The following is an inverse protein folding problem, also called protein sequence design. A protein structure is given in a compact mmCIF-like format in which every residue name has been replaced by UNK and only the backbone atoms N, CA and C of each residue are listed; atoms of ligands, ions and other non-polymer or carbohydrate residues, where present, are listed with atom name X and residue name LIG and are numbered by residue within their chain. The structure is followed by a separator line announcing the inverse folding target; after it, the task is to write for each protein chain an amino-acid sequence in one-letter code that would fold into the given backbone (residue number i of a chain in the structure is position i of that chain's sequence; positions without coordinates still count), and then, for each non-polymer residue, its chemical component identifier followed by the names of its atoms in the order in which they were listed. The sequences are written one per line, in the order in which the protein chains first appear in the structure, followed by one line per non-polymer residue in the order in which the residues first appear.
data_IF_976852326919
#
_entry.id   IF_976852326919
#
_cell.length_a   1.000
_cell.length_b   1.000
_cell.length_c   1.000
_cell.angle_alpha   90.00
_cell.angle_beta   90.00
_cell.angle_gamma   90.00
#
_symmetry.space_group_name_H-M   'P 1'
#
loop_
_entity.id
_entity.type
_entity.pdbx_description
1 polymer ?
#
# COMPACT_ATOMS: atom_id res chain seq x y z
N UNK A 1 25.88 -13.71 0.46
CA UNK A 1 25.80 -13.44 1.89
C UNK A 1 24.86 -14.07 2.55
N UNK A 2 25.34 -14.14 3.96
CA UNK A 2 24.63 -14.68 4.95
C UNK A 2 23.67 -14.39 5.77
N UNK A 3 23.09 -14.55 6.32
CA UNK A 3 21.86 -13.98 7.42
C UNK A 3 22.25 -12.88 7.55
N UNK A 4 23.15 -12.50 8.15
CA UNK A 4 23.50 -11.68 8.57
C UNK A 4 24.02 -9.99 7.99
N UNK A 5 23.68 -10.18 6.45
CA UNK A 5 23.71 -9.21 5.53
C UNK A 5 22.77 -8.29 6.30
N UNK A 6 23.11 -6.95 6.45
CA UNK A 6 21.99 -6.15 6.83
C UNK A 6 21.20 -5.25 5.77
N UNK A 7 19.69 -5.22 6.44
CA UNK A 7 18.79 -5.08 5.38
C UNK A 7 19.44 -3.70 4.38
N UNK A 8 19.91 -2.72 4.82
CA UNK A 8 20.50 -1.11 4.74
C UNK A 8 21.25 -1.89 3.31
N UNK A 9 21.67 -2.79 3.34
CA UNK A 9 22.79 -2.90 2.06
C UNK A 9 21.98 -3.78 1.00
N UNK A 10 21.02 -4.26 1.06
CA UNK A 10 20.24 -4.77 0.26
C UNK A 10 19.61 -3.46 -0.78
N UNK A 11 18.85 -3.92 -2.35
CA UNK A 11 18.35 -2.88 -3.04
C UNK A 11 17.01 -1.93 -2.14
N UNK A 12 16.54 -1.53 -2.69
CA UNK A 12 15.19 -0.88 -2.24
C UNK A 12 13.93 -1.91 -2.54
N UNK A 13 13.93 -2.63 -3.30
CA UNK A 13 12.95 -4.04 -3.57
C UNK A 13 13.16 -4.62 -2.94
N UNK A 14 14.37 -4.87 -2.60
CA UNK A 14 14.75 -6.68 -1.60
C UNK A 14 14.53 -5.78 -0.45
N UNK A 15 14.62 -4.54 0.27
CA UNK A 15 14.44 -4.38 1.73
C UNK A 15 12.43 -4.56 1.72
N UNK A 16 12.14 -3.83 0.95
CA UNK A 16 10.59 -4.35 0.70
C UNK A 16 10.13 -5.78 0.77
N UNK A 17 10.92 -6.67 0.07
CA UNK A 17 10.03 -8.23 0.26
C UNK A 17 10.93 -8.69 1.82
N UNK A 18 12.10 -7.95 2.15
CA UNK A 18 12.64 -8.90 3.79
C UNK A 18 11.26 -8.13 4.59
N UNK A 19 10.60 -6.85 4.61
CA UNK A 19 9.78 -6.40 5.40
C UNK A 19 8.43 -7.01 5.45
N UNK A 20 7.42 -7.84 3.99
CA UNK A 20 6.84 -8.12 3.64
C UNK A 20 6.83 -9.26 4.43
N UNK A 21 8.08 -10.18 4.29
CA UNK A 21 8.40 -11.74 4.79
C UNK A 21 8.29 -11.28 6.18
N UNK A 22 8.45 -10.95 6.72
CA UNK A 22 8.87 -10.54 8.33
C UNK A 22 7.24 -10.12 8.88
N UNK A 23 6.26 -10.04 8.15
CA UNK A 23 4.83 -9.71 8.52
C UNK A 23 4.09 -11.00 8.18
N UNK A 24 4.71 -11.95 6.82
CA UNK A 24 4.26 -13.69 6.74
C UNK A 24 4.59 -14.17 8.31
N UNK A 25 5.73 -13.81 8.67
CA UNK A 25 6.54 -15.01 9.53
C UNK A 25 5.72 -14.29 10.61
N UNK A 26 5.29 -12.91 11.24
CA UNK A 26 4.64 -12.70 12.98
C UNK A 26 3.59 -12.99 12.37
N UNK A 27 2.87 -12.69 11.59
CA UNK A 27 1.23 -13.20 11.38
C UNK A 27 0.43 -11.69 12.29
N UNK A 28 0.94 -10.69 12.06
CA UNK A 28 0.14 -9.58 13.03
C UNK A 28 -1.42 -9.35 12.76
N UNK A 29 -2.03 -8.71 13.70
CA UNK A 29 -3.50 -8.88 13.53
C UNK A 29 -3.69 -6.94 12.85
N UNK A 30 -2.31 -6.60 12.86
CA UNK A 30 -2.65 -5.65 12.63
C UNK A 30 -1.47 -5.16 11.61
N UNK A 31 -1.26 -4.66 10.53
CA UNK A 31 0.23 -4.30 9.46
C UNK A 31 -0.07 -2.79 8.75
N UNK A 32 0.68 -1.73 9.24
CA UNK A 32 1.08 -0.63 8.17
C UNK A 32 2.06 -0.84 7.66
N UNK A 33 1.91 -0.76 6.40
CA UNK A 33 2.33 -0.49 5.18
C UNK A 33 2.82 0.86 4.81
N UNK A 34 4.31 1.87 4.48
CA UNK A 34 3.87 3.22 4.38
C UNK A 34 4.82 3.21 2.55
N UNK A 35 4.02 3.05 1.44
CA UNK A 35 4.65 3.69 0.24
C UNK A 35 5.87 2.47 -0.05
N UNK A 36 5.11 1.03 -0.23
CA UNK A 36 5.38 -0.37 -0.30
C UNK A 36 6.05 -0.42 -1.61
N UNK A 37 6.19 0.60 -2.56
CA UNK A 37 6.82 0.60 -3.82
C UNK A 37 7.08 1.49 -4.25
N UNK A 38 7.36 2.30 -3.52
CA UNK A 38 8.33 3.40 -4.09
C UNK A 38 9.36 3.25 -4.28
N UNK A 39 9.89 3.67 -5.64
CA UNK A 39 11.28 3.18 -5.74
C UNK A 39 11.44 2.13 -6.60
N UNK A 40 10.63 1.34 -6.99
CA UNK A 40 10.99 -0.04 -7.36
C UNK A 40 10.50 -0.95 -8.19
N UNK A 41 11.19 -1.32 -8.89
CA UNK A 41 10.97 -1.74 -10.43
C UNK A 41 9.46 -2.72 -10.38
N UNK A 42 9.01 -2.17 -11.87
CA UNK A 42 7.79 -2.91 -12.23
C UNK A 42 7.54 -4.86 -11.43
N UNK A 43 8.72 -5.36 -11.76
CA UNK A 43 8.80 -6.87 -11.57
C UNK A 43 8.36 -6.94 -10.39
N UNK A 44 9.55 -6.37 -8.89
CA UNK A 44 9.14 -6.56 -7.74
C UNK A 44 7.97 -5.80 -7.46
N UNK A 45 7.52 -5.14 -7.82
CA UNK A 45 6.51 -4.27 -7.07
C UNK A 45 5.04 -5.31 -7.60
N UNK A 46 5.24 -5.84 -8.59
CA UNK A 46 3.87 -7.05 -8.81
C UNK A 46 3.81 -7.86 -7.81
N UNK A 47 5.44 -8.58 -7.41
CA UNK A 47 5.20 -9.36 -6.18
C UNK A 47 5.18 -8.67 -4.55
N UNK A 48 5.31 -7.66 -4.97
CA UNK A 48 5.07 -7.07 -3.09
C UNK A 48 3.49 -6.96 -2.74
N UNK A 49 2.79 -6.42 -4.10
CA UNK A 49 1.31 -5.92 -3.73
C UNK A 49 0.43 -7.36 -4.14
N UNK A 50 1.23 -8.32 -4.61
CA UNK A 50 0.15 -9.96 -4.59
C UNK A 50 0.33 -10.48 -2.83
N UNK A 51 1.85 -10.37 -2.29
CA UNK A 51 2.07 -10.76 -0.78
C UNK A 51 1.69 -10.10 0.07
N UNK A 52 1.32 -8.43 -0.07
CA UNK A 52 0.59 -7.99 0.81
C UNK A 52 -1.16 -8.51 0.58
N UNK A 53 -1.51 -8.84 -0.22
CA UNK A 53 -2.87 -9.68 -0.45
C UNK A 53 -3.27 -10.48 -0.14
N UNK A 54 -2.01 -11.34 0.04
CA UNK A 54 -1.93 -12.96 1.06
C UNK A 54 -2.13 -12.59 2.49
N UNK A 55 -1.43 -11.64 2.88
CA UNK A 55 -1.14 -11.13 4.51
C UNK A 55 -3.02 -10.83 4.89
N UNK A 56 -3.20 -10.45 3.69
CA UNK A 56 -5.24 -10.19 3.92
C UNK A 56 -5.60 -11.27 4.07
N UNK A 57 -5.81 -11.74 2.85
CA UNK A 57 -6.67 -12.95 2.88
C UNK A 57 -6.27 -14.21 2.81
N UNK A 58 -5.32 -14.96 3.83
CA UNK A 58 -4.96 -16.03 3.94
C UNK A 58 -4.84 -15.79 5.32
N UNK A 59 -4.00 -14.81 5.83
CA UNK A 59 -3.89 -14.75 7.22
C UNK A 59 -4.74 -13.60 8.08
N UNK A 60 -5.95 -13.51 7.29
CA UNK A 60 -6.59 -12.45 8.42
C UNK A 60 -6.02 -10.98 8.65
N UNK A 61 -5.01 -10.97 8.13
CA UNK A 61 -4.50 -9.63 9.26
C UNK A 61 -4.97 -8.16 7.85
N UNK A 62 -5.36 -7.33 8.81
CA UNK A 62 -5.78 -6.23 8.53
C UNK A 62 -4.58 -5.52 8.16
N UNK A 63 -4.42 -4.48 7.08
CA UNK A 63 -3.35 -4.17 6.17
C UNK A 63 -4.03 -2.98 5.59
N UNK A 64 -3.16 -1.57 6.44
CA UNK A 64 -3.38 -0.61 6.29
C UNK A 64 -2.06 -0.03 5.04
N UNK A 65 -2.11 0.35 3.74
CA UNK A 65 -1.65 0.90 2.95
C UNK A 65 -1.48 2.44 3.03
N UNK A 66 -0.32 2.93 3.23
CA UNK A 66 -0.28 4.43 2.65
C UNK A 66 0.25 4.76 1.39
N UNK A 67 0.03 5.41 0.21
CA UNK A 67 0.79 5.37 -1.14
C UNK A 67 0.46 6.67 -1.86
N UNK A 68 1.17 6.87 -2.17
CA UNK A 68 0.68 8.34 -3.03
C UNK A 68 0.07 7.18 -5.10
N UNK A 69 0.58 6.04 -5.01
CA UNK A 69 -0.23 5.23 -6.41
C UNK A 69 -1.05 4.92 -6.19
N UNK A 70 -2.43 6.02 -6.42
CA UNK A 70 -3.33 5.26 -6.82
C UNK A 70 -3.53 4.01 -7.82
N UNK A 71 -3.10 3.90 -8.72
CA UNK A 71 -3.59 2.98 -9.27
C UNK A 71 -3.46 1.54 -8.59
N UNK A 72 -2.50 1.65 -8.04
CA UNK A 72 -2.03 0.22 -6.62
C UNK A 72 -2.83 0.07 -5.47
N UNK A 73 -3.64 1.26 -5.20
CA UNK A 73 -4.11 1.44 -4.19
C UNK A 73 -5.98 1.06 -4.40
N UNK A 74 -5.64 1.37 -5.72
CA UNK A 74 -7.61 0.78 -6.47
C UNK A 74 -7.83 -0.82 -6.58
N UNK A 75 -6.36 -1.19 -6.96
CA UNK A 75 -6.46 -2.70 -6.88
C UNK A 75 -6.34 -3.91 -5.93
N UNK A 76 -5.69 -2.74 -4.40
CA UNK A 76 -5.16 -3.89 -3.53
C UNK A 76 -6.21 -3.45 -2.90
N UNK A 77 -6.87 -2.09 -3.05
CA UNK A 77 -7.67 -1.97 -0.99
C UNK A 77 -9.05 -2.05 -1.08
N UNK A 78 -9.90 -2.55 -0.20
CA UNK A 78 -11.44 -2.57 -0.24
C UNK A 78 -12.27 -0.99 0.11
N UNK A 79 -11.23 -0.37 0.57
CA UNK A 79 -11.45 0.81 0.97
C UNK A 79 -10.12 1.89 1.05
N UNK A 80 -10.96 2.95 0.79
CA UNK A 80 -9.53 3.76 0.39
C UNK A 80 -10.12 5.22 0.93
N UNK A 81 -9.19 6.13 2.16
CA UNK A 81 -9.33 6.96 2.92
C UNK A 81 -8.53 7.83 2.15
N UNK A 82 -9.18 8.97 2.39
CA UNK A 82 -8.22 10.15 1.48
C UNK A 82 -7.78 11.40 2.53
N UNK A 83 -6.81 11.85 2.16
CA UNK A 83 -6.42 12.81 3.82
C UNK A 83 -6.47 14.26 3.31
N UNK A 84 -6.72 15.11 3.69
CA UNK A 84 -6.92 16.58 3.02
C UNK A 84 -5.86 17.31 4.01
N UNK A 85 -5.17 18.22 3.94
CA UNK A 85 -5.16 19.51 5.06
C UNK A 85 -4.46 18.89 6.07
N UNK A 86 -4.05 17.49 6.65
CA UNK A 86 -3.85 16.72 7.86
C UNK A 86 -5.49 16.32 8.78
N UNK A 87 -6.53 15.91 8.19
CA UNK A 87 -7.56 15.59 8.41
C UNK A 87 -8.42 14.65 7.18
N UNK A 88 -9.08 13.57 7.92
CA UNK A 88 -9.80 12.48 6.87
C UNK A 88 -10.50 13.40 6.00
N UNK A 89 -10.72 13.62 4.98
CA UNK A 89 -11.49 14.59 3.69
C UNK A 89 -12.76 13.31 3.20
N UNK A 90 -12.52 12.05 3.12
CA UNK A 90 -13.40 11.27 2.46
C UNK A 90 -12.93 9.52 2.72
N UNK A 91 -13.89 8.86 2.87
CA UNK A 91 -13.64 6.93 2.52
C UNK A 91 -14.61 6.56 1.49
N UNK A 92 -13.70 6.11 0.91
CA UNK A 92 -14.38 5.89 -0.53
C UNK A 92 -14.36 3.94 -0.62
N UNK A 93 -15.41 3.37 -0.86
CA UNK A 93 -15.33 1.79 -1.67
C UNK A 93 -14.57 1.95 -3.13
N UNK A 94 -14.18 0.54 -2.97
CA UNK A 94 -12.96 0.23 -4.36
C UNK A 94 -13.81 0.34 -5.71
N UNK A 95 -15.15 0.68 -5.18
CA UNK A 95 -15.06 1.11 -6.54
C UNK A 95 -15.31 2.69 -7.40
N UNK A 96 -14.48 3.40 -6.90
CA UNK A 96 -14.84 4.95 -6.92
C UNK A 96 -14.01 4.54 -8.25
N UNK A 97 -14.39 6.01 -9.42
CA UNK A 97 -13.57 6.09 -10.41
C UNK A 97 -12.01 7.16 -9.97
N UNK A 98 -11.10 6.65 -11.16
CA UNK A 98 -10.22 7.62 -10.96
C UNK A 98 -10.09 8.99 -10.95
N UNK A 99 -11.29 9.92 -11.65
CA UNK A 99 -11.13 10.94 -11.82
C UNK A 99 -12.08 11.65 -10.91
N UNK A 100 -12.52 10.74 -9.59
CA UNK A 100 -13.15 11.42 -8.53
C UNK A 100 -12.40 11.07 -7.52
N UNK A 101 -11.78 9.87 -7.23
CA UNK A 101 -10.32 10.38 -6.30
C UNK A 101 -9.23 11.14 -6.94
N UNK A 102 -9.21 11.26 -7.91
CA UNK A 102 -7.91 12.46 -8.31
C UNK A 102 -8.76 13.79 -7.27
N UNK A 103 -9.62 13.87 -7.64
CA UNK A 103 -10.47 15.34 -7.25
C UNK A 103 -10.41 15.32 -5.62
N UNK A 104 -10.88 14.25 -4.88
CA UNK A 104 -10.86 14.35 -3.49
C UNK A 104 -9.34 14.54 -2.78
N UNK A 105 -8.11 14.24 -3.96
CA UNK A 105 -7.02 14.19 -2.94
C UNK A 105 -6.52 16.01 -2.51
N UNK A 106 -7.17 16.82 -4.24
CA UNK A 106 -7.57 18.27 -3.93
C UNK A 106 -8.56 18.95 -3.08
N UNK A 107 -8.90 17.88 -2.37
CA UNK A 107 -10.18 18.46 -1.89
C UNK A 107 -11.26 19.02 -2.34
N UNK A 108 -11.37 18.43 -3.32
CA UNK A 108 -12.77 18.89 -4.40
C UNK A 108 -13.81 17.80 -4.27
N UNK A 109 -14.67 17.98 -5.25
CA UNK A 109 -15.89 17.30 -5.15
C UNK A 109 -16.42 17.18 -6.51
N UNK A 110 -16.93 16.15 -7.44
CA UNK A 110 -17.18 15.81 -8.79
C UNK A 110 -17.98 16.85 -9.39
N UNK A 111 -18.95 17.89 -9.01
CA UNK A 111 -19.31 19.02 -9.52
C UNK A 111 -18.39 19.88 -9.34
N UNK A 112 -17.03 19.97 -9.23
CA UNK A 112 -16.57 21.40 -8.76
C UNK A 112 -15.04 21.52 -9.99
N UNK A 113 -15.08 20.19 -10.63
CA UNK A 113 -14.30 20.49 -11.65
C UNK A 113 -14.38 21.23 -12.84
#
# INVERSE_FOLDING_TARGET
RGPDQKVRELSGGNQQKVCVGRALTFRPDLLYIGEPTRGIDIYSKELILKWILKINQEYNTTVVVASGELEELVRICDRIVVMYQGKVYKVFENDIGPEELTLALYGREPDEA
#
